data_IF_137266491473
#
_entry.id   IF_137266491473
#
_cell.length_a   1.000
_cell.length_b   1.000
_cell.length_c   1.000
_cell.angle_alpha   90.00
_cell.angle_beta   90.00
_cell.angle_gamma   90.00
#
_symmetry.space_group_name_H-M   'P 1'
#
loop_
_entity.id
_entity.type
_entity.pdbx_description
1 polymer ?
#
# COMPACT_ATOMS: atom_id res chain seq x y z
N UNK A 1 10.53 -29.80 34.37
CA UNK A 1 9.55 -29.35 34.17
C UNK A 1 9.31 -28.33 32.91
N UNK A 2 9.21 -29.10 31.45
CA UNK A 2 9.33 -28.63 30.38
C UNK A 2 8.88 -29.66 29.31
N UNK A 3 7.59 -30.13 29.41
CA UNK A 3 7.68 -30.59 28.20
C UNK A 3 6.07 -30.54 27.65
N UNK A 4 5.97 -30.00 26.60
CA UNK A 4 5.09 -29.75 25.75
C UNK A 4 4.98 -28.31 24.76
N UNK A 5 6.36 -28.70 23.66
CA UNK A 5 5.85 -27.44 22.57
C UNK A 5 5.70 -28.04 21.67
N UNK A 6 4.78 -27.79 20.39
CA UNK A 6 4.23 -28.10 19.53
C UNK A 6 5.60 -28.46 18.31
N UNK A 7 5.72 -29.48 17.64
CA UNK A 7 6.69 -29.79 16.45
C UNK A 7 6.97 -28.87 15.65
N UNK A 8 5.75 -27.43 15.22
CA UNK A 8 5.92 -26.68 14.74
C UNK A 8 6.51 -25.68 14.13
N UNK A 9 7.48 -25.54 15.17
CA UNK A 9 8.05 -24.68 15.91
C UNK A 9 9.79 -24.33 15.48
N UNK A 10 9.77 -26.15 15.04
CA UNK A 10 11.21 -26.24 14.95
C UNK A 10 12.10 -26.05 13.48
N UNK A 11 10.96 -25.35 12.34
CA UNK A 11 11.24 -25.51 10.99
C UNK A 11 11.66 -23.85 10.95
N UNK A 12 11.91 -23.17 11.41
CA UNK A 12 12.24 -21.51 11.28
C UNK A 12 13.14 -21.43 11.72
N UNK A 13 13.73 -21.91 12.44
CA UNK A 13 15.95 -21.33 12.92
C UNK A 13 16.43 -22.66 12.00
N UNK A 14 16.60 -22.17 10.79
CA UNK A 14 18.06 -21.96 10.11
C UNK A 14 18.43 -21.01 9.88
N UNK A 15 19.75 -20.85 10.23
CA UNK A 15 20.76 -19.93 9.93
C UNK A 15 21.23 -19.78 8.64
N UNK A 16 20.95 -18.58 7.58
CA UNK A 16 20.84 -18.86 6.48
C UNK A 16 22.87 -18.06 6.35
N UNK A 17 23.94 -18.60 6.23
CA UNK A 17 25.25 -18.01 6.42
C UNK A 17 26.05 -17.51 5.38
N UNK A 18 26.59 -16.72 5.25
CA UNK A 18 27.40 -16.03 4.26
C UNK A 18 28.40 -16.52 4.01
N UNK A 19 28.79 -16.31 2.84
CA UNK A 19 30.18 -16.16 2.08
C UNK A 19 30.28 -14.74 0.80
N UNK A 20 30.82 -13.89 1.54
CA UNK A 20 32.48 -12.90 1.57
C UNK A 20 32.49 -13.06 -0.42
N UNK A 21 32.12 -11.92 -1.05
CA UNK A 21 33.71 -11.12 -1.38
C UNK A 21 33.36 -10.55 -3.29
N UNK A 22 33.61 -9.58 -3.69
CA UNK A 22 34.12 -8.83 -4.71
C UNK A 22 33.71 -8.15 -5.21
N UNK A 23 34.41 -7.02 -4.51
CA UNK A 23 34.83 -5.79 -4.22
C UNK A 23 34.84 -4.75 -5.70
N UNK A 24 34.19 -3.71 -5.54
CA UNK A 24 35.18 -2.31 -6.11
C UNK A 24 34.41 -1.22 -6.94
N UNK A 25 34.03 -1.48 -7.97
CA UNK A 25 33.56 -0.58 -8.61
C UNK A 25 32.22 -0.08 -9.32
N UNK A 26 30.99 -1.23 -9.06
CA UNK A 26 29.60 -0.95 -9.05
C UNK A 26 29.10 -0.09 -8.14
N UNK A 27 29.60 0.13 -7.06
CA UNK A 27 29.35 0.37 -5.38
C UNK A 27 28.76 2.21 -5.35
N UNK A 28 28.46 2.74 -6.22
CA UNK A 28 28.38 4.32 -6.35
C UNK A 28 26.78 4.63 -6.40
N UNK A 29 26.35 4.27 -7.92
CA UNK A 29 25.40 4.57 -8.37
C UNK A 29 23.95 3.74 -7.57
N UNK A 30 24.26 2.59 -7.53
CA UNK A 30 23.33 1.54 -6.77
C UNK A 30 22.87 1.34 -5.17
N UNK A 31 23.55 2.49 -4.35
CA UNK A 31 23.89 2.67 -3.08
C UNK A 31 22.50 3.53 -2.62
N UNK A 32 21.79 4.33 -3.11
CA UNK A 32 20.94 5.48 -2.83
C UNK A 32 19.69 4.87 -3.29
N UNK A 33 19.39 3.62 -4.22
CA UNK A 33 18.22 2.74 -4.44
C UNK A 33 18.13 1.74 -2.92
N UNK A 34 19.06 0.97 -2.70
CA UNK A 34 18.72 -0.12 -2.31
C UNK A 34 19.17 -0.15 -0.76
N UNK A 35 19.34 1.45 0.18
CA UNK A 35 19.37 1.31 1.17
C UNK A 35 18.53 1.62 1.89
N UNK A 36 17.19 2.39 1.57
CA UNK A 36 15.74 2.29 2.19
C UNK A 36 15.00 1.06 2.06
N UNK A 37 15.14 0.37 1.42
CA UNK A 37 14.74 -1.06 1.03
C UNK A 37 15.05 -2.26 2.26
N UNK A 38 16.01 -2.32 3.24
CA UNK A 38 16.55 -2.98 4.21
C UNK A 38 15.72 -2.65 4.83
N UNK A 39 15.41 -1.47 5.71
CA UNK A 39 14.67 -1.01 7.21
C UNK A 39 13.61 -1.69 7.16
N UNK A 40 12.57 -1.66 6.53
CA UNK A 40 10.85 -2.56 6.49
C UNK A 40 10.95 -3.60 6.83
N UNK A 41 12.14 -4.44 6.43
CA UNK A 41 11.80 -5.87 6.52
C UNK A 41 11.83 -6.47 8.01
N UNK A 42 11.53 -5.83 8.96
CA UNK A 42 11.96 -6.43 10.46
C UNK A 42 10.77 -5.89 11.62
N UNK A 43 9.42 -4.90 11.03
CA UNK A 43 8.70 -4.09 11.67
C UNK A 43 7.12 -5.05 11.26
N UNK A 44 7.39 -5.84 10.70
CA UNK A 44 5.77 -6.54 10.59
C UNK A 44 5.75 -8.19 10.94
N UNK A 45 5.44 -8.48 12.12
CA UNK A 45 4.75 -9.67 13.14
C UNK A 45 3.42 -9.54 11.31
N UNK A 46 3.21 -10.85 11.35
CA UNK A 46 1.94 -10.81 10.46
C UNK A 46 0.90 -11.16 11.09
N UNK A 47 0.05 -9.49 11.41
CA UNK A 47 -1.20 -9.34 11.85
C UNK A 47 -2.59 -10.14 11.14
N UNK A 48 -2.73 -10.45 10.07
CA UNK A 48 -3.55 -10.97 9.31
C UNK A 48 -2.95 -11.75 8.22
N UNK A 49 -3.40 -13.23 8.22
CA UNK A 49 -3.11 -14.63 7.42
C UNK A 49 -3.33 -13.70 5.83
N UNK A 50 -4.17 -12.87 5.97
CA UNK A 50 -4.26 -12.63 4.34
C UNK A 50 -3.11 -11.57 3.54
N UNK A 51 -2.86 -11.75 2.32
CA UNK A 51 -1.90 -11.36 2.25
C UNK A 51 -2.54 -10.46 0.46
N UNK A 52 -1.71 -9.35 -0.08
CA UNK A 52 -1.98 -9.54 -1.27
C UNK A 52 -0.76 -8.81 -2.10
N UNK A 53 -0.51 -9.15 -3.58
CA UNK A 53 0.43 -8.58 -4.49
C UNK A 53 0.88 -7.00 -4.18
N UNK A 54 2.03 -7.18 -4.14
CA UNK A 54 2.74 -5.84 -4.11
C UNK A 54 2.39 -4.83 -5.38
N UNK A 55 2.80 -5.70 -6.41
CA UNK A 55 2.83 -5.06 -8.01
C UNK A 55 1.44 -4.54 -8.02
N UNK A 56 0.33 -5.58 -7.54
CA UNK A 56 -1.21 -5.08 -7.97
C UNK A 56 -1.38 -4.02 -7.71
N UNK A 57 -0.84 -3.62 -6.41
CA UNK A 57 -0.87 -2.22 -5.59
C UNK A 57 -0.64 -1.31 -6.48
N UNK A 58 0.56 -1.42 -6.58
CA UNK A 58 1.55 -0.14 -7.32
C UNK A 58 0.90 0.03 -8.71
N UNK A 59 -0.03 -1.16 -9.36
CA UNK A 59 -0.79 -0.68 -10.67
C UNK A 59 -1.86 0.11 -10.07
N UNK A 60 -2.54 -0.54 -9.54
CA UNK A 60 -3.44 0.26 -8.46
C UNK A 60 -3.56 1.74 -8.27
N UNK A 61 -2.33 2.43 -7.66
CA UNK A 61 -1.84 3.02 -7.12
C UNK A 61 -1.47 4.41 -8.81
N UNK A 62 -1.21 3.66 -9.87
CA UNK A 62 -1.17 4.55 -10.97
C UNK A 62 -2.43 4.92 -11.56
N UNK A 63 -3.75 3.83 -11.24
CA UNK A 63 -5.17 3.84 -11.58
C UNK A 63 -5.59 5.19 -11.10
N UNK A 64 -5.28 5.23 -9.70
CA UNK A 64 -5.76 6.27 -9.00
C UNK A 64 -4.85 7.50 -9.16
N UNK A 65 -4.15 7.62 -9.29
CA UNK A 65 -3.01 8.90 -9.61
C UNK A 65 -3.47 9.26 -10.90
N UNK A 66 -4.18 8.48 -11.91
CA UNK A 66 -4.58 9.05 -13.26
C UNK A 66 -6.43 9.50 -13.32
N UNK A 67 -6.65 8.44 -11.98
CA UNK A 67 -8.48 8.97 -12.21
C UNK A 67 -8.18 10.24 -11.04
N UNK A 68 -7.20 10.73 -10.10
CA UNK A 68 -7.18 11.42 -8.91
C UNK A 68 -6.88 12.88 -10.23
N UNK A 69 -5.74 13.20 -10.94
CA UNK A 69 -5.59 13.42 -11.56
C UNK A 69 -6.14 14.38 -13.46
N UNK A 70 -7.14 13.44 -13.37
CA UNK A 70 -8.12 13.54 -14.30
C UNK A 70 -9.33 14.34 -14.18
N UNK A 71 -9.41 14.56 -12.29
CA UNK A 71 -10.41 15.58 -11.32
C UNK A 71 -9.35 16.59 -11.58
N UNK A 72 -8.26 16.47 -10.64
CA UNK A 72 -7.35 17.88 -11.24
C UNK A 72 -7.82 18.98 -12.24
N UNK A 73 -7.54 17.90 -13.43
CA UNK A 73 -7.83 18.65 -15.07
C UNK A 73 -8.65 19.33 -15.45
N UNK A 74 -9.96 18.30 -15.20
CA UNK A 74 -11.30 18.62 -15.87
C UNK A 74 -11.87 19.33 -14.53
N UNK A 75 -11.71 19.02 -13.50
CA UNK A 75 -12.95 19.76 -12.17
C UNK A 75 -14.11 18.76 -11.92
N UNK A 76 -14.06 18.25 -12.58
CA UNK A 76 -15.44 16.87 -12.68
C UNK A 76 -15.56 16.40 -11.36
N UNK A 77 -16.88 16.35 -10.66
CA UNK A 77 -16.89 15.28 -9.44
C UNK A 77 -17.18 13.89 -9.49
N UNK A 78 -17.28 13.75 -11.12
CA UNK A 78 -17.41 11.62 -11.52
C UNK A 78 -16.04 11.40 -10.89
N UNK A 79 -15.03 11.72 -11.26
CA UNK A 79 -13.66 11.40 -10.53
C UNK A 79 -13.67 10.80 -9.57
N UNK A 80 -13.81 11.92 -8.32
CA UNK A 80 -13.39 11.82 -6.74
C UNK A 80 -15.04 10.94 -6.43
N UNK A 81 -15.69 10.83 -7.30
CA UNK A 81 -16.77 10.16 -6.77
C UNK A 81 -16.71 8.48 -6.82
N UNK A 82 -16.49 8.01 -8.31
CA UNK A 82 -16.17 7.37 -8.31
C UNK A 82 -14.79 6.27 -7.58
N UNK A 83 -13.82 6.77 -7.51
CA UNK A 83 -12.59 6.93 -6.70
C UNK A 83 -13.28 6.87 -5.37
N UNK A 84 -14.46 7.56 -4.56
CA UNK A 84 -14.68 7.17 -3.46
C UNK A 84 -15.19 5.62 -3.30
N UNK A 85 -15.80 5.28 -4.51
CA UNK A 85 -16.57 4.30 -4.59
C UNK A 85 -15.25 2.67 -4.33
N UNK A 86 -14.44 3.45 -5.17
CA UNK A 86 -13.81 2.13 -5.39
C UNK A 86 -12.82 1.88 -3.90
N UNK A 87 -12.58 3.08 -2.94
CA UNK A 87 -11.85 3.04 -2.02
C UNK A 87 -13.19 2.37 -0.67
N UNK A 88 -14.47 2.87 -1.11
CA UNK A 88 -15.15 2.11 -0.28
C UNK A 88 -15.53 0.97 -0.37
N UNK A 89 -14.98 0.24 -1.71
CA UNK A 89 -15.49 -1.19 -1.50
C UNK A 89 -13.82 -2.28 -1.23
N UNK A 90 -12.79 -1.17 -1.32
CA UNK A 90 -11.51 -1.89 -0.49
C UNK A 90 -11.40 -1.51 1.10
N UNK A 91 -12.21 -0.71 1.60
CA UNK A 91 -11.99 -0.43 2.97
C UNK A 91 -12.89 -1.50 3.94
N UNK A 92 -14.09 -2.24 2.93
CA UNK A 92 -15.12 -2.65 3.68
C UNK A 92 -15.61 -4.03 3.10
N UNK A 93 -15.27 -4.02 1.86
CA UNK A 93 -15.45 -5.41 1.17
C UNK A 93 -13.91 -5.84 1.10
N UNK A 94 -14.05 -7.81 1.10
CA UNK A 94 -12.79 -8.88 0.95
C UNK A 94 -12.62 -8.10 -0.50
N UNK A 95 -11.19 -7.36 -0.62
CA UNK A 95 -10.61 -6.96 -2.01
C UNK A 95 -10.36 -7.76 -3.22
N UNK A 96 -11.18 -9.15 -3.06
CA UNK A 96 -11.70 -9.83 -4.37
C UNK A 96 -12.10 -8.78 -5.69
N UNK A 97 -12.99 -8.33 -5.31
CA UNK A 97 -14.27 -7.75 -6.22
C UNK A 97 -13.38 -6.13 -6.48
N UNK A 98 -12.84 -5.53 -6.08
CA UNK A 98 -12.61 -3.90 -6.82
C UNK A 98 -12.09 -3.84 -8.09
N UNK A 99 -13.18 -3.19 -8.70
CA UNK A 99 -12.68 -3.00 -10.04
C UNK A 99 -11.21 -2.50 -10.16
N UNK A 100 -10.64 -1.30 -10.14
CA UNK A 100 -9.34 -1.34 -9.82
C UNK A 100 -8.30 -2.75 -9.37
N UNK A 101 -8.65 -3.32 -8.58
CA UNK A 101 -7.91 -4.43 -8.69
C UNK A 101 -7.54 -5.54 -9.12
N UNK A 102 -8.84 -5.48 -9.80
CA UNK A 102 -9.11 -6.42 -10.92
C UNK A 102 -8.52 -6.14 -12.32
N UNK A 103 -8.50 -4.47 -12.80
CA UNK A 103 -7.39 -4.52 -13.69
C UNK A 103 -6.16 -4.45 -13.15
N UNK A 104 -5.60 -4.45 -12.37
CA UNK A 104 -3.94 -4.33 -11.84
C UNK A 104 -3.98 -6.03 -11.52
N UNK A 105 -4.70 -6.77 -11.39
CA UNK A 105 -4.29 -8.54 -11.60
C UNK A 105 -4.15 -8.19 -12.92
N UNK A 106 -5.12 -8.13 -13.74
CA UNK A 106 -4.92 -8.31 -15.41
C UNK A 106 -3.38 -7.73 -15.99
N UNK A 107 -3.31 -6.64 -15.44
CA UNK A 107 -1.83 -6.10 -15.78
C UNK A 107 -0.29 -6.59 -15.59
N UNK A 108 -0.53 -7.17 -14.62
CA UNK A 108 0.35 -8.06 -13.74
C UNK A 108 0.61 -8.75 -14.17
N UNK A 109 -0.48 -9.83 -14.36
CA UNK A 109 -0.31 -11.27 -15.63
C UNK A 109 0.05 -10.62 -16.54
N UNK A 110 -0.23 -10.00 -17.39
CA UNK A 110 0.19 -9.55 -18.57
C UNK A 110 2.25 -9.12 -18.85
N UNK A 111 2.11 -8.91 -17.48
CA UNK A 111 4.13 -8.49 -17.83
C UNK A 111 4.65 -9.71 -17.07
N UNK A 112 4.24 -10.94 -16.84
CA UNK A 112 4.73 -11.85 -16.07
C UNK A 112 5.67 -11.66 -14.46
N UNK A 113 5.17 -10.61 -14.00
CA UNK A 113 5.67 -9.81 -13.00
C UNK A 113 5.65 -11.36 -11.69
N UNK A 114 7.16 -11.29 -10.76
CA UNK A 114 6.58 -12.17 -9.80
C UNK A 114 5.67 -11.44 -8.73
N UNK A 115 5.23 -12.12 -8.25
CA UNK A 115 4.13 -11.82 -7.04
C UNK A 115 4.89 -11.61 -5.51
N UNK A 116 5.24 -10.59 -4.95
CA UNK A 116 5.42 -10.13 -4.15
C UNK A 116 4.72 -9.53 -2.57
N UNK A 117 4.20 -10.88 -2.01
CA UNK A 117 3.54 -11.25 -0.74
C UNK A 117 3.62 -9.98 0.39
N UNK A 118 2.66 -8.98 0.45
CA UNK A 118 2.78 -8.27 1.98
C UNK A 118 1.34 -8.38 2.42
N UNK A 119 1.31 -8.20 3.63
CA UNK A 119 0.56 -8.31 4.90
C UNK A 119 -1.24 -7.34 4.52
N UNK A 120 -1.96 -7.77 4.53
CA UNK A 120 -3.48 -6.97 3.72
C UNK A 120 -4.23 -6.40 4.58
N UNK A 121 -3.71 -6.11 6.21
CA UNK A 121 -4.08 -5.31 7.27
C UNK A 121 -4.07 -3.87 6.96
N UNK A 122 -3.16 -3.50 6.86
CA UNK A 122 -2.47 -1.81 7.11
C UNK A 122 -2.88 -1.46 5.28
N UNK A 123 -3.03 -2.08 4.30
CA UNK A 123 -3.59 -1.99 2.99
C UNK A 123 -5.52 -1.30 3.39
N UNK A 124 -6.38 -1.94 3.97
CA UNK A 124 -7.14 -1.84 4.31
C UNK A 124 -7.25 -0.56 5.00
N UNK A 125 -6.28 0.07 6.00
CA UNK A 125 -6.70 1.01 6.50
C UNK A 125 -6.12 2.47 5.92
N UNK A 126 -5.24 1.57 5.27
CA UNK A 126 -5.00 3.22 4.02
C UNK A 126 -6.10 3.45 3.38
N UNK A 127 -6.99 2.41 2.76
CA UNK A 127 -7.85 2.55 1.88
C UNK A 127 -9.25 3.29 2.28
N UNK A 128 -9.16 2.64 3.98
CA UNK A 128 -10.17 3.58 4.78
C UNK A 128 -9.67 5.11 4.61
N UNK A 129 -8.85 5.73 4.50
CA UNK A 129 -8.30 6.69 4.83
C UNK A 129 -8.22 7.52 3.36
N UNK A 130 -8.17 6.68 2.12
CA UNK A 130 -8.18 6.94 1.16
C UNK A 130 -9.96 7.44 0.64
N UNK A 131 -10.79 6.91 1.40
CA UNK A 131 -11.99 6.86 1.05
C UNK A 131 -12.28 8.04 1.57
N UNK A 132 -12.21 8.46 3.19
CA UNK A 132 -12.40 9.42 3.72
C UNK A 132 -11.97 10.95 3.18
N UNK A 133 -10.68 10.80 2.42
CA UNK A 133 -10.04 12.33 1.78
C UNK A 133 -11.20 11.95 0.36
N UNK A 134 -11.32 11.22 -0.23
CA UNK A 134 -12.32 11.01 -1.59
C UNK A 134 -13.80 11.77 -1.44
N UNK A 135 -14.34 11.28 -0.22
CA UNK A 135 -15.02 11.43 0.20
C UNK A 135 -15.57 12.91 0.69
N UNK A 136 -14.64 13.44 1.45
CA UNK A 136 -14.67 14.96 1.58
C UNK A 136 -14.17 15.62 0.82
N UNK A 137 -13.47 15.63 -0.36
CA UNK A 137 -13.28 16.29 -1.72
C UNK A 137 -14.42 16.48 -2.52
N UNK A 138 -14.81 14.75 -2.56
CA UNK A 138 -16.60 15.09 -3.65
C UNK A 138 -18.08 15.74 -2.91
N UNK A 139 -17.53 16.45 -1.36
CA UNK A 139 -18.76 16.79 -0.70
C UNK A 139 -18.28 18.11 -0.85
N UNK A 140 -16.87 18.60 -0.90
CA UNK A 140 -16.31 20.17 -1.33
C UNK A 140 -16.51 20.59 -2.38
N UNK A 141 -16.63 19.63 -3.43
CA UNK A 141 -17.33 20.11 -4.92
C UNK A 141 -18.41 20.44 -5.17
N UNK A 142 -19.73 19.36 -4.46
CA UNK A 142 -20.61 19.58 -4.29
C UNK A 142 -21.06 21.32 -3.39
N UNK A 143 -20.47 21.10 -2.34
CA UNK A 143 -20.59 22.81 -1.90
C UNK A 143 -19.76 23.98 -2.30
N UNK A 144 -19.46 23.48 -3.58
CA UNK A 144 -18.27 24.48 -4.17
C UNK A 144 -17.27 25.39 -3.65
N UNK A 145 -16.36 24.53 -2.99
CA UNK A 145 -15.43 24.81 -2.25
C UNK A 145 -13.98 24.08 -2.98
N UNK A 146 -14.15 24.51 -4.37
CA UNK A 146 -12.85 24.23 -4.99
C UNK A 146 -11.65 23.87 -4.47
N UNK A 147 -10.77 25.25 -3.93
CA UNK A 147 -9.63 25.14 -2.90
C UNK A 147 -9.44 23.98 -2.15
N UNK A 148 -10.46 23.61 -1.50
CA UNK A 148 -10.33 22.60 -0.57
C UNK A 148 -10.64 21.51 -1.36
N UNK A 149 -11.11 21.32 -2.39
CA UNK A 149 -11.32 19.96 -3.09
C UNK A 149 -10.00 19.12 -4.12
N UNK A 150 -9.29 20.62 -4.50
CA UNK A 150 -8.08 20.49 -4.89
C UNK A 150 -7.04 20.00 -4.18
N UNK A 151 -6.88 20.90 -2.83
CA UNK A 151 -6.15 20.40 -2.09
C UNK A 151 -6.35 18.79 -1.35
N UNK A 152 -7.56 18.45 -1.14
CA UNK A 152 -7.42 17.20 -0.63
C UNK A 152 -7.11 16.23 -1.90
N UNK A 153 -7.06 16.39 -2.76
CA UNK A 153 -6.88 15.48 -4.35
C UNK A 153 -5.65 15.67 -4.68
N UNK A 154 -5.05 16.67 -4.89
CA UNK A 154 -3.75 17.06 -4.59
C UNK A 154 -2.54 15.81 -3.39
N UNK A 155 -3.19 15.93 -2.29
CA UNK A 155 -2.64 15.68 -1.24
C UNK A 155 -2.96 13.88 -1.43
N UNK A 156 -3.90 13.37 -1.83
CA UNK A 156 -4.04 11.84 -2.47
C UNK A 156 -3.62 11.54 -3.33
N UNK A 157 -3.01 12.22 -4.44
CA UNK A 157 -2.54 12.06 -5.33
C UNK A 157 -0.51 11.88 -5.56
N UNK A 158 -0.38 12.64 -4.18
CA UNK A 158 1.40 12.53 -3.67
C UNK A 158 1.25 11.67 -2.87
N UNK A 159 0.36 10.84 -2.32
CA UNK A 159 0.24 9.74 -0.87
C UNK A 159 0.53 8.04 -2.22
N UNK A 160 -0.80 8.91 -3.46
CA UNK A 160 -0.60 7.47 -4.72
C UNK A 160 0.87 7.62 -4.96
N UNK A 161 1.26 8.56 -5.57
CA UNK A 161 2.51 8.46 -6.10
C UNK A 161 3.76 7.95 -5.69
N UNK A 162 3.90 8.18 -4.15
CA UNK A 162 4.54 7.52 -3.36
C UNK A 162 4.53 6.37 -3.21
N UNK A 163 3.47 5.61 -3.29
CA UNK A 163 3.34 4.35 -3.21
C UNK A 163 3.60 3.14 -4.55
N UNK A 164 3.33 4.01 -5.82
CA UNK A 164 3.85 4.17 -6.94
C UNK A 164 5.28 3.70 -7.10
N UNK A 165 6.01 4.96 -6.72
CA UNK A 165 7.37 5.06 -7.23
C UNK A 165 8.42 4.40 -5.54
N UNK A 166 8.31 4.43 -4.74
CA UNK A 166 8.69 4.56 -3.53
C UNK A 166 8.82 3.07 -3.30
N UNK A 167 7.40 2.39 -3.19
CA UNK A 167 7.24 1.39 -2.41
C UNK A 167 6.25 1.90 -1.08
N UNK A 168 6.52 3.41 -0.49
CA UNK A 168 5.79 3.71 0.38
C UNK A 168 4.60 3.88 0.73
N UNK A 169 3.94 3.53 1.70
CA UNK A 169 2.36 3.79 1.56
C UNK A 169 2.36 4.51 3.37
N UNK A 170 1.82 5.50 3.57
CA UNK A 170 2.31 6.56 4.24
C UNK A 170 0.75 6.02 5.19
N UNK A 171 0.01 5.45 5.07
CA UNK A 171 -0.91 4.72 5.65
C UNK A 171 -0.54 3.33 6.42
N UNK A 172 0.55 2.40 6.17
CA UNK A 172 0.87 1.36 6.70
C UNK A 172 2.14 1.89 7.80
N UNK A 173 2.59 3.12 7.54
CA UNK A 173 2.80 3.50 8.24
C UNK A 173 2.44 3.95 9.91
N UNK A 174 1.36 4.83 9.36
CA UNK A 174 0.59 5.00 10.51
C UNK A 174 0.01 3.98 11.35
N UNK A 175 -0.26 2.81 10.55
CA UNK A 175 -1.06 1.90 11.01
C UNK A 175 0.10 1.16 12.13
N UNK A 176 1.17 1.07 11.43
CA UNK A 176 2.58 0.40 12.34
C UNK A 176 2.78 1.24 13.31
N UNK A 177 2.44 2.22 13.75
CA UNK A 177 3.19 3.52 14.90
C UNK A 177 1.96 3.55 15.73
N UNK A 178 0.57 3.49 15.81
CA UNK A 178 -0.49 3.91 15.83
C UNK A 178 -1.42 2.62 16.84
N UNK A 179 -2.10 2.29 15.53
CA UNK A 179 -2.77 1.33 15.44
C UNK A 179 -2.23 -0.24 16.39
N UNK A 180 -0.77 -0.78 15.70
CA UNK A 180 -0.85 -2.03 16.42
C UNK A 180 -0.15 -1.84 17.88
N UNK A 181 0.91 -0.95 18.22
CA UNK A 181 0.75 -1.16 19.40
C UNK A 181 -0.55 -1.05 20.46
N UNK A 182 -1.93 0.17 20.46
CA UNK A 182 -3.09 -0.32 20.89
C UNK A 182 -3.72 -1.37 20.60
N UNK A 183 -3.44 -2.36 19.78
CA UNK A 183 -4.36 -3.50 19.87
C UNK A 183 -3.18 -4.77 20.43
N UNK A 184 -2.12 -4.71 20.45
CA UNK A 184 -1.36 -5.43 21.39
C UNK A 184 -1.23 -5.25 23.03
N UNK A 185 -2.30 -3.65 23.51
CA UNK A 185 -2.05 -3.73 24.53
C UNK A 185 -3.14 -4.34 25.11
N UNK A 186 -4.05 -4.80 24.47
CA UNK A 186 -5.72 -5.44 25.11
C UNK A 186 -5.22 -7.17 24.94
#
# INVERSE_FOLDING_TARGET
MWQGLPEAVKKITKPFSDHSGSKSLYSFVWDYSFLTMKRFKQLVCPVSDKRVDENTVRVTALLVILGMGGFLLTGNVIFPALLAVDFFIRAFTRLKYSPLSWTGKQFVRSLDLDPVWIDKAPKVFAARIGFLLTALASMAVMFQFTYAAYALGATLVVFAFLECVLNFCAGCWVYTYVVYPLVRKN
#
